data_IF_395006597382
#
_entry.id   IF_395006597382
#
_cell.length_a   1.000
_cell.length_b   1.000
_cell.length_c   1.000
_cell.angle_alpha   90.00
_cell.angle_beta   90.00
_cell.angle_gamma   90.00
#
_symmetry.space_group_name_H-M   'P 1'
#
loop_
_entity.id
_entity.type
_entity.pdbx_description
1 polymer ?
#
# COMPACT_ATOMS: atom_id res chain seq x y z
N UNK A 1 11.61 -12.43 20.46
CA UNK A 1 11.60 -13.48 19.57
C UNK A 1 11.42 -13.50 17.85
N UNK A 2 12.30 -13.97 17.31
CA UNK A 2 12.23 -13.07 15.63
C UNK A 2 10.99 -14.40 15.16
N UNK A 3 11.08 -13.22 14.07
CA UNK A 3 9.93 -13.52 13.12
C UNK A 3 10.67 -14.23 12.05
N UNK A 4 10.19 -15.47 11.66
CA UNK A 4 10.55 -15.98 10.55
C UNK A 4 10.38 -14.48 9.00
N UNK A 5 11.33 -14.78 8.22
CA UNK A 5 11.40 -13.65 7.37
C UNK A 5 10.36 -14.19 6.31
N UNK A 6 10.22 -15.05 6.05
CA UNK A 6 9.23 -15.58 4.89
C UNK A 6 7.87 -15.49 5.60
N UNK A 7 7.42 -15.87 6.95
CA UNK A 7 6.16 -15.42 7.73
C UNK A 7 6.05 -13.86 7.91
N UNK A 8 6.81 -13.02 7.82
CA UNK A 8 6.95 -11.29 8.01
C UNK A 8 6.33 -11.06 6.71
N UNK A 9 7.05 -11.55 5.41
CA UNK A 9 6.42 -11.10 4.12
C UNK A 9 5.11 -11.50 4.07
N UNK A 10 4.68 -12.62 4.40
CA UNK A 10 3.34 -13.13 4.40
C UNK A 10 2.51 -12.09 5.33
N UNK A 11 2.73 -11.41 5.87
CA UNK A 11 2.27 -10.57 7.12
C UNK A 11 2.01 -9.08 6.02
N UNK A 12 3.30 -9.07 5.74
CA UNK A 12 3.23 -7.78 5.16
C UNK A 12 2.47 -7.80 4.10
N UNK A 13 2.96 -8.79 3.21
CA UNK A 13 1.50 -9.05 2.02
C UNK A 13 0.09 -8.95 2.36
N UNK A 14 -0.08 -9.53 3.53
CA UNK A 14 -1.62 -9.81 3.35
C UNK A 14 -2.07 -8.00 3.85
N UNK A 15 -1.09 -7.25 4.50
CA UNK A 15 -1.47 -6.13 4.76
C UNK A 15 -1.45 -4.56 3.67
N UNK A 16 -0.73 -5.00 2.85
CA UNK A 16 -0.50 -4.57 1.68
C UNK A 16 -1.97 -4.74 0.87
N UNK A 17 -1.76 -6.09 0.99
CA UNK A 17 -3.19 -6.51 -0.21
C UNK A 17 -4.50 -5.85 0.28
N UNK A 18 -4.70 -5.78 1.71
CA UNK A 18 -6.09 -5.29 2.34
C UNK A 18 -5.82 -3.65 2.19
N UNK A 19 -4.76 -3.26 2.65
CA UNK A 19 -5.09 -1.91 2.06
C UNK A 19 -5.26 -1.67 0.77
N UNK A 20 -4.21 -1.80 -0.29
CA UNK A 20 -5.25 -1.84 -2.13
C UNK A 20 -6.37 -2.11 -2.25
N UNK A 21 -7.05 -3.51 -1.62
CA UNK A 21 -8.25 -3.75 -1.95
C UNK A 21 -9.60 -2.45 -1.38
N UNK A 22 -8.99 -2.20 -0.19
CA UNK A 22 -9.92 -1.21 0.81
C UNK A 22 -9.81 0.44 0.16
N UNK A 23 -8.27 0.75 -0.36
CA UNK A 23 -7.80 2.05 -0.72
C UNK A 23 -9.34 2.65 -0.84
N UNK A 24 -9.68 2.67 -1.85
CA UNK A 24 -11.23 3.86 -2.42
C UNK A 24 -12.04 3.76 -1.28
N UNK A 25 -12.09 2.75 -0.11
CA UNK A 25 -13.01 3.27 0.82
C UNK A 25 -12.58 3.96 2.08
N UNK A 26 -11.33 4.35 1.62
CA UNK A 26 -10.58 5.27 3.43
C UNK A 26 -10.64 6.43 2.92
N UNK A 27 -10.58 7.17 3.79
CA UNK A 27 -10.44 8.38 4.06
C UNK A 27 -9.53 9.01 3.53
N UNK A 28 -9.59 10.85 2.52
CA UNK A 28 -8.35 11.36 1.93
C UNK A 28 -7.52 11.06 3.26
N UNK A 29 -7.34 11.30 4.60
CA UNK A 29 -6.51 11.66 5.05
C UNK A 29 -5.94 10.28 5.58
N UNK A 30 -6.52 9.09 5.83
CA UNK A 30 -5.76 8.45 5.87
C UNK A 30 -4.56 7.78 4.69
N UNK A 31 -5.63 7.88 3.66
CA UNK A 31 -4.68 7.86 2.05
C UNK A 31 -3.78 8.39 2.18
N UNK A 32 -3.53 9.51 2.40
CA UNK A 32 -2.61 10.41 2.68
C UNK A 32 -1.50 9.98 3.63
N UNK A 33 -1.36 9.40 4.43
CA UNK A 33 -0.80 8.96 5.78
C UNK A 33 0.06 7.71 5.08
N UNK A 34 -0.86 6.89 4.65
CA UNK A 34 -0.10 5.47 4.57
C UNK A 34 0.08 5.51 3.06
N UNK A 35 0.03 6.49 2.07
CA UNK A 35 1.17 6.55 0.52
C UNK A 35 2.74 7.56 1.86
N UNK A 36 2.02 8.42 2.43
CA UNK A 36 3.76 9.45 2.53
C UNK A 36 3.98 7.81 3.58
N UNK A 37 4.09 7.20 4.32
CA UNK A 37 4.69 5.85 4.87
C UNK A 37 4.97 5.31 4.03
N UNK A 38 4.28 4.61 2.95
CA UNK A 38 4.76 4.07 2.15
C UNK A 38 6.26 4.51 1.21
N UNK A 39 6.10 6.01 0.93
CA UNK A 39 7.06 6.56 0.21
C UNK A 39 8.16 7.16 0.80
N UNK A 40 8.41 7.51 2.07
CA UNK A 40 9.09 8.09 3.17
C UNK A 40 10.51 7.61 3.02
N UNK A 41 10.95 6.48 2.63
CA UNK A 41 12.15 5.89 2.99
C UNK A 41 12.72 5.76 1.08
N UNK A 42 11.30 6.34 0.02
CA UNK A 42 12.22 6.18 -1.03
C UNK A 42 11.48 7.21 -1.81
N UNK A 43 13.10 8.37 -2.48
CA UNK A 43 12.89 9.19 -2.82
C UNK A 43 12.97 9.19 -4.32
N UNK A 44 12.72 7.74 -4.83
CA UNK A 44 12.71 7.63 -6.87
C UNK A 44 11.34 8.32 -6.86
N UNK A 45 11.43 9.25 -7.60
CA UNK A 45 10.13 9.98 -8.09
C UNK A 45 9.36 8.95 -9.03
N UNK A 46 9.70 8.05 -9.51
CA UNK A 46 9.32 7.34 -10.40
C UNK A 46 8.58 6.32 -9.82
N UNK A 47 9.07 5.73 -8.11
CA UNK A 47 8.49 4.82 -7.50
C UNK A 47 7.47 5.26 -6.88
N UNK A 48 7.06 6.87 -6.94
CA UNK A 48 6.00 7.23 -6.05
C UNK A 48 5.44 7.83 -7.17
N UNK A 49 5.89 8.03 -8.65
CA UNK A 49 4.41 7.98 -9.15
C UNK A 49 3.74 6.44 -9.77
N UNK A 50 3.96 5.89 -9.69
CA UNK A 50 3.90 4.85 -10.26
C UNK A 50 3.22 3.97 -9.14
N UNK A 51 3.52 4.33 -7.88
CA UNK A 51 2.76 3.63 -6.52
C UNK A 51 1.38 4.42 -6.76
N UNK A 52 1.38 5.68 -6.97
CA UNK A 52 0.35 6.66 -6.86
C UNK A 52 -0.62 6.20 -8.36
N UNK A 53 0.10 5.66 -9.33
CA UNK A 53 -1.36 5.25 -10.28
C UNK A 53 -1.85 3.85 -9.81
N UNK A 54 -0.75 3.30 -9.10
CA UNK A 54 -1.41 2.45 -9.28
C UNK A 54 -2.38 1.90 -7.98
N UNK A 55 -2.41 2.68 -7.28
CA UNK A 55 -3.69 3.23 -6.13
C UNK A 55 -4.82 3.55 -6.59
N UNK A 56 -4.41 4.62 -7.74
CA UNK A 56 -5.51 5.17 -8.28
C UNK A 56 -6.61 4.40 -9.34
N UNK A 57 -5.53 3.43 -10.43
CA UNK A 57 -6.40 2.49 -10.87
C UNK A 57 -7.00 1.20 -10.33
N UNK A 58 -6.30 0.59 -9.23
CA UNK A 58 -6.86 -0.56 -8.46
C UNK A 58 -7.98 -0.25 -7.42
N UNK A 59 -8.89 -0.75 -8.85
CA UNK A 59 -10.25 -0.77 -7.80
C UNK A 59 -10.69 -1.85 -7.46
N UNK A 60 -11.42 -2.04 -6.14
CA UNK A 60 -11.94 -3.57 -5.78
C UNK A 60 -12.94 -3.66 -7.19
N UNK A 61 -12.95 -5.40 -7.33
CA UNK A 61 -13.93 -5.68 -8.24
C UNK A 61 -15.08 -5.68 -7.53
N UNK A 62 -16.48 -4.83 -8.53
CA UNK A 62 -17.63 -5.18 -7.70
C UNK A 62 -18.55 -5.49 -9.03
N UNK A 63 -18.09 -6.21 -10.09
CA UNK A 63 -19.01 -6.26 -11.03
C UNK A 63 -19.45 -7.75 -10.09
#
# INVERSE_FOLDING_TARGET
MAIDQDLERKFIQALGTAISTQWHAMGQDVQRLIFEAATKDNTDPKFREELAVFLHEHHPRTD
#
